data_IF_485405745580
#
_entry.id   IF_485405745580
#
_cell.length_a   1.000
_cell.length_b   1.000
_cell.length_c   1.000
_cell.angle_alpha   90.00
_cell.angle_beta   90.00
_cell.angle_gamma   90.00
#
_symmetry.space_group_name_H-M   'P 1'
#
loop_
_entity.id
_entity.type
_entity.pdbx_description
1 polymer ?
#
# COMPACT_ATOMS: atom_id res chain seq x y z
N UNK A 1 -5.69 -11.87 -30.58
CA UNK A 1 -5.97 -11.92 -29.27
C UNK A 1 -7.40 -11.66 -28.94
N UNK A 2 -7.73 -13.15 -28.24
CA UNK A 2 -8.96 -12.67 -27.44
C UNK A 2 -9.80 -11.59 -26.25
N UNK A 3 -10.77 -10.83 -26.54
CA UNK A 3 -11.07 -9.53 -26.17
C UNK A 3 -10.76 -9.93 -24.43
N UNK A 4 -10.54 -9.37 -23.63
CA UNK A 4 -10.57 -9.15 -22.10
C UNK A 4 -11.68 -9.98 -21.43
N UNK A 5 -12.37 -11.10 -20.87
CA UNK A 5 -13.17 -11.39 -20.11
C UNK A 5 -13.53 -10.37 -19.19
N UNK A 6 -14.43 -9.66 -19.45
CA UNK A 6 -15.08 -8.59 -18.27
C UNK A 6 -16.07 -10.05 -17.15
N UNK A 7 -15.24 -10.40 -15.98
CA UNK A 7 -16.62 -10.64 -15.21
C UNK A 7 -16.53 -10.10 -14.00
N UNK A 8 -17.80 -9.24 -14.06
CA UNK A 8 -18.04 -8.46 -13.04
C UNK A 8 -18.64 -8.89 -11.78
N UNK A 9 -19.35 -10.66 -11.95
CA UNK A 9 -19.42 -11.09 -11.15
C UNK A 9 -18.62 -12.04 -9.82
N UNK A 10 -16.69 -11.69 -10.49
CA UNK A 10 -15.87 -11.50 -9.13
C UNK A 10 -15.67 -10.86 -8.41
N UNK A 11 -16.22 -9.80 -8.06
CA UNK A 11 -15.87 -8.69 -7.38
C UNK A 11 -15.89 -9.03 -6.09
N UNK A 12 -17.21 -9.23 -5.71
CA UNK A 12 -17.97 -9.64 -3.99
C UNK A 12 -16.91 -10.91 -3.90
N UNK A 13 -16.05 -11.74 -4.26
CA UNK A 13 -15.20 -12.96 -4.09
C UNK A 13 -14.10 -12.01 -3.62
N UNK A 14 -13.49 -11.52 -5.04
CA UNK A 14 -12.62 -10.26 -5.16
C UNK A 14 -12.17 -9.41 -3.77
N UNK A 15 -13.47 -8.59 -3.15
CA UNK A 15 -13.53 -7.90 -1.87
C UNK A 15 -13.53 -9.36 -0.76
N UNK A 16 -14.04 -9.94 -0.97
CA UNK A 16 -14.39 -11.57 0.11
C UNK A 16 -12.92 -11.78 0.50
N UNK A 17 -11.95 -11.93 -0.40
CA UNK A 17 -10.77 -12.53 -0.49
C UNK A 17 -10.27 -12.02 0.58
N UNK A 18 -9.55 -9.99 0.24
CA UNK A 18 -9.26 -8.99 0.87
C UNK A 18 -9.47 -9.53 2.49
N UNK A 19 -10.70 -9.00 2.62
CA UNK A 19 -10.84 -9.55 4.67
C UNK A 19 -11.23 -10.90 4.83
N UNK A 20 -10.95 -12.02 3.90
CA UNK A 20 -10.61 -13.25 4.58
C UNK A 20 -8.68 -13.23 4.78
N UNK A 21 -8.18 -12.77 3.99
CA UNK A 21 -6.86 -12.65 4.19
C UNK A 21 -6.69 -11.89 5.38
N UNK A 22 -7.02 -10.59 5.64
CA UNK A 22 -7.41 -9.49 6.51
C UNK A 22 -7.38 -10.31 8.02
N UNK A 23 -8.32 -11.19 7.85
CA UNK A 23 -8.92 -11.88 8.80
C UNK A 23 -7.93 -13.01 9.49
N UNK A 24 -6.77 -13.36 8.95
CA UNK A 24 -6.40 -14.80 9.12
C UNK A 24 -4.82 -13.84 10.43
N UNK A 25 -4.84 -14.61 11.04
CA UNK A 25 -3.58 -14.09 12.13
C UNK A 25 -2.09 -14.99 11.68
N UNK A 26 -1.65 -14.60 10.49
CA UNK A 26 -0.82 -14.62 9.70
C UNK A 26 0.34 -14.44 10.91
N UNK A 27 1.70 -15.11 10.99
CA UNK A 27 2.67 -15.28 11.68
C UNK A 27 3.50 -13.58 11.63
N UNK A 28 3.78 -13.37 12.28
CA UNK A 28 4.50 -12.16 12.37
C UNK A 28 5.71 -11.34 11.92
N UNK A 29 6.43 -12.36 11.12
CA UNK A 29 7.30 -12.54 9.91
C UNK A 29 6.46 -12.09 8.40
N UNK A 30 5.66 -12.64 8.54
CA UNK A 30 4.75 -13.13 6.97
C UNK A 30 3.76 -11.24 6.87
N UNK A 31 4.32 -10.80 5.65
CA UNK A 31 3.32 -9.50 5.64
C UNK A 31 2.14 -9.84 4.28
N UNK A 32 1.28 -8.96 5.20
CA UNK A 32 0.08 -9.79 4.26
C UNK A 32 -0.16 -9.12 3.11
N UNK A 33 0.60 -8.63 2.29
CA UNK A 33 0.61 -7.98 0.69
C UNK A 33 1.34 -9.43 0.06
N UNK A 34 2.13 -10.41 0.84
CA UNK A 34 2.31 -11.44 -0.02
C UNK A 34 1.09 -12.35 -0.40
N UNK A 35 0.05 -12.46 0.40
CA UNK A 35 -1.29 -14.10 -0.03
C UNK A 35 -2.21 -12.58 -0.63
N UNK A 36 -2.22 -11.27 -0.33
CA UNK A 36 -2.81 -10.34 -1.57
C UNK A 36 -2.07 -10.83 -2.65
N UNK A 37 -0.56 -10.13 -2.84
CA UNK A 37 -0.52 -10.43 -4.47
C UNK A 37 -0.79 -11.21 -4.81
N UNK A 38 -0.88 -12.71 -4.46
CA UNK A 38 -1.14 -14.46 -4.79
C UNK A 38 -2.33 -14.21 -5.66
N UNK A 39 -3.44 -13.95 -4.94
CA UNK A 39 -4.75 -13.44 -4.99
C UNK A 39 -4.68 -12.76 -6.34
N UNK A 40 -4.09 -11.66 -6.34
CA UNK A 40 -4.14 -10.66 -6.84
C UNK A 40 -3.66 -11.50 -8.49
N UNK A 41 -3.01 -12.02 -8.02
CA UNK A 41 -1.87 -12.52 -9.90
C UNK A 41 -2.75 -13.89 -10.24
N UNK A 42 -3.41 -14.71 -9.34
CA UNK A 42 -4.97 -15.31 -9.63
C UNK A 42 -5.78 -14.76 -10.41
N UNK A 43 -6.65 -13.83 -10.00
CA UNK A 43 -7.43 -13.18 -10.31
C UNK A 43 -7.08 -12.41 -11.85
N UNK A 44 -5.68 -12.09 -11.97
CA UNK A 44 -5.39 -11.12 -13.28
C UNK A 44 -5.60 -12.00 -14.64
N UNK A 45 -5.04 -13.44 -14.04
CA UNK A 45 -4.99 -14.77 -14.51
C UNK A 45 -5.80 -15.11 -15.26
N UNK A 46 -6.75 -15.00 -14.69
CA UNK A 46 -7.93 -16.06 -15.15
C UNK A 46 -8.76 -15.00 -15.77
N UNK A 47 -8.61 -13.63 -15.52
CA UNK A 47 -9.19 -12.45 -16.51
C UNK A 47 -8.17 -12.00 -17.87
N UNK A 48 -7.32 -13.20 -18.02
CA UNK A 48 -6.45 -12.79 -19.16
C UNK A 48 -5.88 -11.85 -19.37
N UNK A 49 -4.88 -10.98 -17.95
CA UNK A 49 -4.62 -9.93 -17.76
C UNK A 49 -2.99 -10.04 -17.06
N UNK A 50 -2.45 -9.22 -17.29
CA UNK A 50 -0.81 -9.25 -16.78
C UNK A 50 -0.68 -7.77 -15.72
N UNK A 51 0.09 -7.81 -14.74
CA UNK A 51 0.31 -6.30 -14.11
C UNK A 51 1.54 -5.55 -15.24
N UNK A 52 1.87 -6.40 -16.30
CA UNK A 52 2.64 -4.77 -17.11
C UNK A 52 1.50 -3.99 -17.62
N UNK A 53 0.09 -4.22 -17.73
CA UNK A 53 -0.72 -2.86 -17.82
C UNK A 53 -1.28 -2.10 -16.77
N UNK A 54 -0.46 -2.43 -15.49
CA UNK A 54 -0.62 -1.14 -14.60
C UNK A 54 0.96 -0.22 -14.34
N UNK A 55 1.69 -1.07 -14.93
CA UNK A 55 3.26 -0.88 -14.54
C UNK A 55 4.00 -0.04 -15.60
N UNK A 56 3.05 0.77 -16.03
CA UNK A 56 3.17 2.02 -17.13
C UNK A 56 3.66 3.21 -16.56
N UNK A 57 4.50 4.04 -16.71
CA UNK A 57 4.69 5.00 -16.30
C UNK A 57 6.53 6.23 -16.91
N UNK A 58 6.86 6.84 -17.19
CA UNK A 58 8.16 7.53 -17.01
C UNK A 58 8.40 7.76 -15.43
N UNK A 59 10.02 8.22 -15.76
CA UNK A 59 10.56 8.61 -14.60
C UNK A 59 10.25 9.70 -13.85
N UNK A 60 9.30 10.53 -14.54
CA UNK A 60 8.85 12.08 -13.77
C UNK A 60 7.86 11.76 -12.90
N UNK A 61 6.91 10.09 -13.36
CA UNK A 61 5.53 9.49 -12.40
C UNK A 61 6.84 9.26 -11.15
N UNK A 62 7.47 8.15 -11.67
CA UNK A 62 8.38 7.79 -10.59
C UNK A 62 8.55 9.14 -9.09
N UNK A 63 9.23 10.12 -9.73
CA UNK A 63 10.27 10.81 -8.82
C UNK A 63 9.03 11.79 -8.12
N UNK A 64 7.63 12.00 -8.72
CA UNK A 64 6.80 12.54 -8.25
C UNK A 64 6.29 11.41 -6.70
N UNK A 65 6.11 10.32 -7.10
CA UNK A 65 5.56 9.27 -6.06
C UNK A 65 6.52 9.13 -5.07
N UNK A 66 7.92 9.73 -5.50
CA UNK A 66 9.25 9.17 -3.99
C UNK A 66 8.84 10.32 -3.77
N UNK A 67 9.31 11.34 -4.15
CA UNK A 67 8.66 12.92 -3.09
C UNK A 67 6.93 12.90 -2.61
N UNK A 68 6.57 12.29 -2.95
CA UNK A 68 5.05 12.74 -2.11
C UNK A 68 4.83 11.99 -0.79
N UNK A 69 5.66 10.50 -1.09
CA UNK A 69 6.28 9.69 -0.21
C UNK A 69 7.04 10.02 1.06
N UNK A 70 8.05 10.81 0.80
CA UNK A 70 8.82 11.42 1.52
C UNK A 70 8.08 12.80 2.16
N UNK A 71 7.56 13.16 1.62
CA UNK A 71 6.72 14.66 2.25
C UNK A 71 5.82 13.91 3.11
N UNK A 72 4.91 12.87 2.78
CA UNK A 72 3.74 12.27 3.25
C UNK A 72 4.80 11.37 5.08
N UNK A 73 5.77 11.24 5.07
CA UNK A 73 6.62 10.99 5.97
C UNK A 73 6.76 12.26 6.84
N UNK A 74 7.49 12.87 5.83
CA UNK A 74 7.58 14.18 6.55
C UNK A 74 5.95 15.00 7.76
N UNK A 75 5.03 14.96 6.56
CA UNK A 75 3.79 15.17 7.65
C UNK A 75 3.18 14.08 8.62
N UNK A 76 3.50 13.27 8.79
CA UNK A 76 3.19 11.99 9.60
C UNK A 76 4.41 12.28 10.91
N UNK A 77 5.51 12.54 10.69
CA UNK A 77 6.32 12.96 12.07
C UNK A 77 6.29 14.39 12.60
N UNK A 78 5.59 15.29 11.64
CA UNK A 78 5.49 16.54 12.27
C UNK A 78 4.14 16.74 12.92
N UNK A 79 2.91 16.44 11.75
CA UNK A 79 1.67 16.55 12.38
C UNK A 79 1.45 15.05 13.25
N UNK A 80 1.27 13.74 12.49
CA UNK A 80 0.76 12.60 12.79
C UNK A 80 0.96 12.17 14.36
N UNK A 81 2.53 11.95 14.63
CA UNK A 81 3.16 11.68 15.45
C UNK A 81 2.28 12.49 16.84
N UNK A 82 2.62 13.33 16.81
CA UNK A 82 1.69 14.54 17.79
C UNK A 82 0.46 14.40 18.28
N UNK A 83 -0.38 14.15 17.14
CA UNK A 83 -1.44 13.90 17.60
C UNK A 83 -1.78 12.68 18.05
N UNK A 84 -1.26 11.49 17.67
CA UNK A 84 -1.64 9.94 17.59
C UNK A 84 -0.89 9.72 19.01
N UNK A 85 -0.07 10.17 19.44
CA UNK A 85 0.61 9.97 20.88
C UNK A 85 -0.01 11.09 21.68
N UNK A 86 -0.82 12.20 21.77
CA UNK A 86 -1.86 12.94 22.30
C UNK A 86 -3.31 11.83 23.16
N UNK A 87 -3.26 11.34 21.89
CA UNK A 87 -4.61 10.85 21.78
C UNK A 87 -4.29 9.33 22.44
N UNK A 88 -3.20 8.65 22.39
CA UNK A 88 -2.91 7.18 22.64
C UNK A 88 -2.31 7.21 24.17
N UNK A 89 -1.58 7.99 24.44
CA UNK A 89 -0.25 7.89 25.50
C UNK A 89 0.55 6.81 24.90
N UNK A 90 1.06 6.80 24.37
CA UNK A 90 2.23 5.90 24.24
C UNK A 90 2.84 6.73 22.65
N UNK A 91 3.99 6.39 22.91
CA UNK A 91 5.19 6.53 21.64
C UNK A 91 4.65 6.08 20.84
N UNK A 92 4.48 6.36 19.10
CA UNK A 92 4.57 5.48 17.86
C UNK A 92 5.25 5.15 17.36
N UNK A 93 5.10 3.97 17.01
CA UNK A 93 5.87 3.13 16.48
C UNK A 93 5.47 3.50 14.94
N UNK A 94 6.24 4.03 13.75
CA UNK A 94 6.09 3.94 12.46
C UNK A 94 6.53 2.77 11.66
N UNK A 95 7.40 2.10 12.19
CA UNK A 95 7.73 0.74 11.22
C UNK A 95 7.05 -0.32 12.14
N UNK A 96 6.43 -1.49 11.27
CA UNK A 96 5.89 -2.76 11.21
C UNK A 96 7.45 -3.93 11.26
N UNK A 97 8.40 -2.94 10.86
CA UNK A 97 9.15 -4.14 10.33
C UNK A 97 10.66 -3.90 11.56
N UNK A 98 11.14 -5.19 11.60
CA UNK A 98 12.69 -5.06 13.02
C UNK A 98 13.24 -3.70 12.71
N UNK A 99 13.84 -3.13 13.79
CA UNK A 99 14.48 -2.06 13.49
C UNK A 99 16.08 -2.83 13.85
N UNK A 100 16.99 -2.66 13.02
CA UNK A 100 18.18 -3.00 13.61
C UNK A 100 19.20 -2.15 13.59
N UNK A 101 19.93 -1.98 14.34
CA UNK A 101 20.76 -1.07 14.82
C UNK A 101 22.36 -1.65 14.57
N UNK A 102 22.80 -0.76 14.19
CA UNK A 102 24.71 -1.23 14.19
C UNK A 102 25.01 -2.29 13.62
N UNK A 103 24.34 -2.75 12.84
CA UNK A 103 24.26 -3.92 11.43
C UNK A 103 23.81 -3.03 10.29
N UNK A 104 24.75 -2.89 9.71
CA UNK A 104 24.29 -2.54 8.04
C UNK A 104 23.81 -3.57 7.13
N UNK A 105 24.39 -4.62 7.14
CA UNK A 105 24.23 -5.64 6.96
C UNK A 105 22.72 -6.13 6.75
N UNK A 106 22.02 -6.36 7.62
CA UNK A 106 20.98 -6.62 8.66
C UNK A 106 19.69 -5.70 8.23
N UNK A 107 20.63 -4.26 8.15
CA UNK A 107 19.33 -2.83 7.87
C UNK A 107 18.90 -3.14 6.05
N UNK A 108 20.40 -3.12 5.61
CA UNK A 108 20.15 -3.81 4.22
C UNK A 108 18.81 -4.91 4.04
N UNK A 109 19.10 -5.67 4.22
CA UNK A 109 18.26 -6.84 4.55
C UNK A 109 16.75 -6.59 4.63
N UNK A 110 16.43 -5.92 5.71
CA UNK A 110 15.28 -5.18 6.50
C UNK A 110 14.34 -4.18 5.15
N UNK A 111 15.78 -3.67 4.97
CA UNK A 111 14.51 -2.29 3.60
C UNK A 111 14.83 -3.30 2.38
N UNK A 112 15.18 -4.35 1.46
CA UNK A 112 14.86 -4.99 0.73
C UNK A 112 13.60 -5.82 1.18
N UNK A 113 12.96 -6.34 2.36
CA UNK A 113 11.67 -6.29 2.60
C UNK A 113 10.84 -5.71 2.48
N UNK A 114 10.99 -4.62 2.96
CA UNK A 114 9.63 -3.35 3.35
C UNK A 114 9.94 -3.20 1.87
N UNK A 115 10.65 -2.99 0.97
CA UNK A 115 10.72 -2.26 -0.27
C UNK A 115 9.97 -3.78 -0.81
N UNK A 116 9.82 -4.99 -1.20
CA UNK A 116 9.35 -6.39 -1.66
C UNK A 116 7.58 -5.89 -1.25
N UNK A 117 7.72 -5.77 0.47
CA UNK A 117 6.27 -5.42 0.46
C UNK A 117 5.72 -4.22 0.55
N UNK A 118 5.98 -3.45 -0.08
CA UNK A 118 5.29 -2.21 0.05
C UNK A 118 5.43 -2.16 -1.70
N UNK A 119 5.69 -2.90 -2.63
CA UNK A 119 5.91 -3.11 -4.45
C UNK A 119 4.60 -4.05 -3.83
N UNK A 120 4.80 -5.00 -3.51
CA UNK A 120 3.38 -5.94 -3.27
C UNK A 120 2.07 -5.59 -2.94
N UNK A 121 1.85 -4.64 -1.64
CA UNK A 121 0.87 -3.84 -1.63
C UNK A 121 0.35 -3.29 -3.00
N UNK A 122 0.99 -2.26 -3.43
CA UNK A 122 0.52 -1.29 -4.17
C UNK A 122 0.13 -2.30 -5.73
N UNK A 123 0.48 -2.86 -6.02
CA UNK A 123 0.30 -4.52 -7.07
C UNK A 123 -0.96 -4.59 -6.54
N UNK A 124 -1.19 -5.07 -5.42
CA UNK A 124 -2.52 -5.90 -4.46
C UNK A 124 -3.27 -5.23 -4.39
N UNK A 125 -3.20 -3.63 -4.14
CA UNK A 125 -4.74 -2.53 -3.46
C UNK A 125 -4.83 -2.12 -4.57
N UNK A 126 -3.88 -1.51 -5.16
CA UNK A 126 -4.50 -0.36 -6.78
C UNK A 126 -3.95 -0.97 -8.09
N UNK A 127 -3.41 -2.15 -8.52
CA UNK A 127 -3.12 -2.66 -9.32
C UNK A 127 -4.09 -3.52 -9.59
N UNK A 128 -4.83 -4.20 -8.16
CA UNK A 128 -6.05 -4.79 -8.67
C UNK A 128 -7.07 -4.64 -8.00
N UNK A 129 -7.71 -4.02 -6.69
CA UNK A 129 -8.74 -3.79 -6.19
C UNK A 129 -9.02 -2.92 -6.81
N UNK A 130 -8.36 -1.45 -6.61
CA UNK A 130 -8.71 -0.32 -6.84
C UNK A 130 -8.90 -0.84 -8.52
N UNK A 131 -8.39 -0.75 -8.98
CA UNK A 131 -8.48 -1.09 -10.80
C UNK A 131 -9.52 -1.68 -10.91
N UNK A 132 -10.05 -2.99 -10.39
CA UNK A 132 -11.36 -3.48 -10.48
C UNK A 132 -12.30 -2.71 -10.08
N UNK A 133 -12.46 -1.57 -8.86
CA UNK A 133 -13.59 -1.15 -8.81
C UNK A 133 -13.54 0.18 -9.76
N UNK A 134 -12.42 0.65 -10.80
CA UNK A 134 -12.84 1.64 -11.44
C UNK A 134 -13.39 0.87 -12.87
N UNK A 135 -12.95 -0.39 -13.17
CA UNK A 135 -13.67 -1.35 -14.25
C UNK A 135 -15.17 -0.80 -13.74
N UNK A 136 -16.12 -0.99 -13.11
CA UNK A 136 -17.31 -1.80 -12.49
C UNK A 136 -17.82 -0.19 -13.11
N UNK A 137 -17.29 0.70 -12.69
CA UNK A 137 -17.97 2.49 -12.39
C UNK A 137 -16.82 3.16 -13.95
N UNK A 138 -17.21 2.85 -15.30
CA UNK A 138 -16.84 3.17 -16.48
C UNK A 138 -17.66 5.16 -16.12
N UNK A 139 -17.06 6.06 -15.82
CA UNK A 139 -17.82 7.46 -15.87
C UNK A 139 -18.53 7.84 -14.87
N UNK A 140 -18.14 7.22 -13.33
CA UNK A 140 -18.42 7.90 -12.26
C UNK A 140 -17.08 8.32 -11.54
N UNK A 141 -17.51 9.29 -10.80
CA UNK A 141 -15.87 9.71 -9.56
C UNK A 141 -15.30 8.96 -8.90
N UNK A 142 -13.79 8.91 -9.05
CA UNK A 142 -13.32 7.93 -8.77
C UNK A 142 -13.11 7.71 -7.46
N UNK A 143 -13.83 8.43 -6.95
CA UNK A 143 -13.92 8.44 -4.89
C UNK A 143 -14.17 7.40 -4.67
N UNK A 144 -14.90 6.65 -4.98
CA UNK A 144 -15.70 5.01 -4.63
C UNK A 144 -14.23 4.19 -4.14
N UNK A 145 -13.60 4.10 -5.76
CA UNK A 145 -12.78 3.49 -6.02
C UNK A 145 -11.59 3.22 -4.63
N UNK A 146 -11.22 4.54 -4.27
CA UNK A 146 -9.88 5.80 -3.80
C UNK A 146 -10.31 5.07 -2.04
N UNK A 147 -11.49 4.69 -1.89
CA UNK A 147 -12.50 4.82 -0.13
C UNK A 147 -12.26 3.01 -0.22
N UNK A 148 -12.77 2.40 -1.22
CA UNK A 148 -12.34 0.70 -0.94
C UNK A 148 -11.08 0.35 -0.71
N UNK A 149 -10.06 1.10 -1.56
CA UNK A 149 -8.71 0.53 -1.60
C UNK A 149 -8.46 1.55 -0.24
N UNK A 150 -8.42 2.43 0.20
CA UNK A 150 -8.39 2.79 1.54
C UNK A 150 -8.94 2.37 2.84
N UNK A 151 -9.50 1.60 2.32
CA UNK A 151 -10.71 0.87 3.28
C UNK A 151 -9.67 -0.57 3.90
N UNK A 152 -9.36 -1.09 2.29
CA UNK A 152 -8.39 -2.44 2.19
C UNK A 152 -7.16 -2.29 2.67
N UNK A 153 -6.82 -1.29 2.66
CA UNK A 153 -5.43 -0.92 3.00
C UNK A 153 -5.44 -0.39 4.80
N UNK A 154 -6.38 -0.15 5.76
CA UNK A 154 -6.85 0.14 6.82
C UNK A 154 -7.29 -1.17 7.95
N UNK A 155 -7.94 -2.03 6.95
CA UNK A 155 -8.27 -3.62 7.19
C UNK A 155 -7.21 -4.42 7.47
N UNK A 156 -6.27 -4.76 6.13
CA UNK A 156 -4.76 -5.34 5.86
C UNK A 156 -3.53 -4.37 6.97
N UNK A 157 -3.55 -3.58 7.45
CA UNK A 157 -2.76 -2.64 8.28
C UNK A 157 -2.80 -3.49 10.05
N UNK A 158 -1.55 -4.29 10.65
CA UNK A 158 -1.62 -4.63 11.74
C UNK A 158 -1.95 -3.16 12.70
N UNK A 159 -2.38 -3.77 14.14
CA UNK A 159 -2.02 -2.22 15.14
C UNK A 159 -3.53 -1.96 15.38
N UNK A 160 -3.70 -1.12 15.79
CA UNK A 160 -5.08 0.03 16.75
C UNK A 160 -5.67 0.54 15.98
N UNK A 161 -6.76 1.04 16.02
CA UNK A 161 -7.40 1.88 15.68
C UNK A 161 -6.99 3.46 14.48
N UNK A 162 -5.94 3.66 15.79
CA UNK A 162 -5.07 5.18 15.28
C UNK A 162 -4.37 4.32 14.01
N UNK A 163 -3.53 3.23 14.05
CA UNK A 163 -3.05 3.02 13.31
C UNK A 163 -3.63 3.03 11.67
N UNK A 164 -4.25 2.23 12.04
CA UNK A 164 -5.44 1.88 10.76
C UNK A 164 -6.38 2.85 10.22
N UNK A 165 -6.38 4.62 10.72
CA UNK A 165 -6.70 5.57 10.24
C UNK A 165 -5.92 6.08 9.59
N UNK A 166 -4.73 6.05 9.82
CA UNK A 166 -3.28 6.68 9.15
C UNK A 166 -3.19 5.86 8.15
N UNK A 167 -3.47 4.54 7.73
CA UNK A 167 -3.52 3.47 6.71
C UNK A 167 -4.19 3.99 5.99
N UNK A 168 -5.69 4.45 6.65
CA UNK A 168 -6.38 4.32 5.80
C UNK A 168 -6.21 5.61 4.83
N UNK A 169 -5.65 7.13 5.56
CA UNK A 169 -5.50 8.05 4.70
C UNK A 169 -4.49 8.26 4.02
N UNK A 170 -3.30 7.59 4.24
CA UNK A 170 -2.34 7.64 3.19
C UNK A 170 -2.80 6.46 2.42
N UNK A 171 -3.60 5.78 2.35
CA UNK A 171 -4.10 4.61 1.41
C UNK A 171 -5.20 5.20 0.41
N UNK A 172 -5.66 6.94 0.73
CA UNK A 172 -6.46 7.35 -0.19
C UNK A 172 -5.68 8.64 -0.60
N UNK A 173 -4.43 9.25 0.11
CA UNK A 173 -3.78 9.62 -1.08
C UNK A 173 -2.73 8.73 -2.13
N UNK A 174 -2.66 7.77 -2.00
CA UNK A 174 -2.23 6.53 -2.89
C UNK A 174 -3.43 6.35 -3.94
N UNK A 175 -4.35 6.31 -3.55
CA UNK A 175 -5.58 5.61 -4.40
C UNK A 175 -5.71 7.36 -5.24
N UNK A 176 -5.62 8.50 -5.03
CA UNK A 176 -5.65 9.77 -5.72
C UNK A 176 -4.47 9.86 -6.64
N UNK A 177 -3.20 9.37 -6.05
CA UNK A 177 -1.90 9.59 -6.80
C UNK A 177 -2.13 8.68 -8.56
N UNK A 178 -2.61 6.84 -7.61
CA UNK A 178 -2.91 6.06 -8.50
C UNK A 178 -3.67 7.05 -10.08
N UNK A 179 -5.02 7.35 -9.81
CA UNK A 179 -5.79 7.66 -10.64
C UNK A 179 -5.43 9.39 -11.31
N UNK A 180 -4.71 9.99 -10.81
CA UNK A 180 -4.52 10.93 -11.26
C UNK A 180 -3.20 10.31 -12.26
N UNK A 181 -1.76 9.19 -11.89
CA UNK A 181 -0.95 8.77 -12.58
C UNK A 181 -1.89 8.22 -14.10
N UNK A 182 -2.99 8.50 -14.13
CA UNK A 182 -3.72 7.39 -15.43
C UNK A 182 -4.13 6.01 -15.05
N UNK A 183 -3.80 5.24 -13.88
CA UNK A 183 -4.36 3.93 -13.27
C UNK A 183 -2.92 3.36 -13.78
N UNK A 184 -1.81 4.25 -13.29
CA UNK A 184 -0.51 3.76 -12.98
C UNK A 184 -0.13 2.96 -11.64
N UNK A 185 0.55 2.18 -11.57
CA UNK A 185 0.83 1.63 -9.93
C UNK A 185 2.57 2.14 -10.05
N UNK A 186 3.00 2.92 -10.71
CA UNK A 186 4.73 3.45 -10.27
C UNK A 186 4.93 4.55 -9.63
N UNK A 187 3.55 5.51 -9.67
CA UNK A 187 4.03 6.94 -8.50
C UNK A 187 3.59 5.91 -7.14
N UNK A 188 2.13 5.58 -6.61
CA UNK A 188 2.01 5.27 -5.50
C UNK A 188 2.57 4.41 -4.99
N UNK A 189 3.20 3.38 -5.41
CA UNK A 189 4.66 2.18 -5.34
C UNK A 189 5.76 2.70 -5.00
N UNK A 190 6.40 3.93 -5.69
CA UNK A 190 7.35 4.90 -5.42
C UNK A 190 7.26 5.66 -3.97
N UNK A 191 5.98 6.29 -3.84
CA UNK A 191 5.83 6.61 -2.32
C UNK A 191 5.95 5.78 -1.33
N UNK A 192 4.53 5.07 -1.23
CA UNK A 192 4.99 3.79 -0.19
C UNK A 192 6.73 3.27 0.13
N UNK A 193 7.32 3.00 -1.14
CA UNK A 193 8.82 2.98 -0.76
C UNK A 193 9.38 3.89 -0.10
N UNK A 194 9.68 5.23 -1.08
CA UNK A 194 9.96 6.40 -0.05
C UNK A 194 9.61 6.36 1.39
N UNK A 195 8.18 6.52 1.60
CA UNK A 195 7.69 6.63 2.91
C UNK A 195 8.57 5.20 4.43
N UNK A 196 8.11 4.06 3.49
CA UNK A 196 8.22 3.24 4.67
C UNK A 196 9.74 3.42 5.03
N UNK A 197 10.62 3.05 3.62
CA UNK A 197 11.85 3.08 3.77
C UNK A 197 12.52 4.39 4.89
N UNK A 198 12.08 5.58 4.43
CA UNK A 198 12.02 6.16 4.72
C UNK A 198 11.93 6.31 6.79
N UNK A 199 10.97 5.91 7.01
CA UNK A 199 10.64 5.26 8.34
C UNK A 199 11.78 4.25 9.11
N UNK A 200 12.05 2.96 7.86
CA UNK A 200 12.98 2.48 9.02
C UNK A 200 13.87 3.02 9.55
N UNK A 201 14.82 3.90 8.28
CA UNK A 201 15.89 4.79 8.31
C UNK A 201 16.04 5.63 9.29
N UNK A 202 14.94 6.18 9.53
CA UNK A 202 15.22 7.66 10.73
C UNK A 202 14.79 6.83 12.18
N UNK A 203 13.86 5.79 12.36
CA UNK A 203 14.28 4.73 13.56
C UNK A 203 15.33 4.42 13.82
N UNK A 204 15.93 3.30 13.08
CA UNK A 204 17.39 3.00 13.08
C UNK A 204 18.34 4.13 13.64
N UNK A 205 18.21 5.47 12.78
CA UNK A 205 19.14 6.49 13.28
C UNK A 205 18.80 7.06 14.92
N UNK A 206 17.50 6.37 15.40
CA UNK A 206 17.11 6.89 16.35
C UNK A 206 16.54 8.61 16.39
N UNK A 207 16.48 9.01 15.10
CA UNK A 207 15.55 10.35 14.86
C UNK A 207 13.95 10.15 15.08
N UNK A 208 13.46 9.36 14.78
CA UNK A 208 12.21 9.27 15.46
C UNK A 208 11.91 7.45 16.40
N UNK A 209 11.02 7.79 17.33
CA UNK A 209 10.88 6.22 18.66
C UNK A 209 11.87 6.77 19.64
#
# INVERSE_FOLDING_TARGET
>A
MSSPRERRGLVPIEIAMVLAIALIPWPEMMPVALPLVACASISRWLRGRSFTEVLHGGTEKALIGALAGVVGLGLALLLGTPVVEMISLRAVEWSAYPIVRGNASQMAVVIVIVTIAAIASELALRGWIVERMLEMSPGRTAVLPILVGAIGEAVVTPGGVSVRLGAALFGIGLGWMYVAAGRSVVAPMLARIAFQVGAVVLEAMRLIG
#
